data_IF_412915987828
#
_entry.id   IF_412915987828
#
_cell.length_a   1.000
_cell.length_b   1.000
_cell.length_c   1.000
_cell.angle_alpha   90.00
_cell.angle_beta   90.00
_cell.angle_gamma   90.00
#
_symmetry.space_group_name_H-M   'P 1'
#
loop_
_entity.id
_entity.type
_entity.pdbx_description
1 polymer ?
#
# COMPACT_ATOMS: atom_id res chain seq x y z
N UNK A 1 -50.83 28.93 -70.80
CA UNK A 1 -49.83 29.78 -70.19
C UNK A 1 -49.21 29.29 -69.47
N UNK A 2 -47.86 29.95 -69.13
CA UNK A 2 -46.77 29.36 -68.25
C UNK A 2 -47.41 29.15 -66.98
N UNK A 3 -46.55 27.72 -66.72
CA UNK A 3 -46.61 27.04 -65.28
C UNK A 3 -45.04 26.88 -65.21
N UNK A 4 -44.04 27.53 -65.10
CA UNK A 4 -42.84 26.73 -64.04
C UNK A 4 -42.79 26.34 -63.07
N UNK A 5 -42.74 25.08 -62.30
CA UNK A 5 -42.60 24.70 -61.45
C UNK A 5 -41.12 23.91 -61.15
N UNK A 6 -40.47 25.05 -60.14
CA UNK A 6 -39.13 25.11 -59.47
C UNK A 6 -39.13 23.59 -58.80
N UNK A 7 -38.45 22.54 -58.67
CA UNK A 7 -37.96 21.84 -57.85
C UNK A 7 -36.69 22.00 -57.06
N UNK A 8 -36.90 22.39 -56.11
CA UNK A 8 -35.40 22.27 -54.78
C UNK A 8 -34.80 21.11 -54.50
N UNK A 9 -34.03 20.63 -54.71
CA UNK A 9 -32.97 19.80 -54.15
C UNK A 9 -32.50 20.22 -52.59
N UNK A 10 -32.84 19.39 -51.82
CA UNK A 10 -32.40 19.44 -50.05
C UNK A 10 -30.94 18.31 -50.54
N UNK A 11 -29.61 18.92 -50.24
CA UNK A 11 -28.99 18.19 -50.08
C UNK A 11 -28.46 18.19 -48.24
N UNK A 12 -28.76 17.14 -48.07
CA UNK A 12 -28.59 16.98 -45.92
C UNK A 12 -26.85 16.33 -45.84
N UNK A 13 -26.22 17.50 -45.61
CA UNK A 13 -24.83 17.19 -44.89
C UNK A 13 -24.84 16.48 -43.85
N UNK A 14 -24.85 14.99 -43.50
CA UNK A 14 -24.26 14.74 -42.69
C UNK A 14 -22.84 15.01 -41.62
N UNK A 15 -22.78 16.21 -41.07
CA UNK A 15 -22.02 15.88 -40.05
C UNK A 15 -21.67 14.57 -39.23
N UNK A 16 -20.27 13.77 -39.76
CA UNK A 16 -19.80 13.00 -38.87
C UNK A 16 -19.07 13.18 -37.67
N UNK A 17 -19.49 13.44 -36.42
CA UNK A 17 -19.06 13.91 -35.28
C UNK A 17 -18.37 12.51 -34.82
N UNK A 18 -17.47 12.58 -34.89
CA UNK A 18 -16.39 11.36 -34.19
C UNK A 18 -16.19 11.98 -32.71
N UNK A 19 -16.80 11.18 -32.25
CA UNK A 19 -16.72 11.10 -30.67
C UNK A 19 -14.85 10.71 -30.31
N UNK A 20 -14.29 11.44 -29.28
CA UNK A 20 -13.04 11.41 -28.70
C UNK A 20 -13.80 9.43 -28.92
N UNK A 21 -12.32 8.81 -29.13
CA UNK A 21 -12.22 7.22 -28.37
C UNK A 21 -11.91 7.48 -27.05
N UNK A 22 -12.89 7.22 -26.44
CA UNK A 22 -12.33 6.56 -24.93
C UNK A 22 -11.03 5.89 -24.92
N UNK A 23 -9.64 5.71 -24.75
CA UNK A 23 -9.02 5.24 -24.17
C UNK A 23 -9.25 4.14 -23.58
N UNK A 24 -9.44 2.53 -24.22
CA UNK A 24 -9.85 1.81 -23.12
C UNK A 24 -8.82 1.52 -21.91
N UNK A 25 -9.88 1.58 -20.65
CA UNK A 25 -9.44 0.85 -19.13
C UNK A 25 -8.15 -0.31 -19.73
N UNK A 26 -6.80 -0.16 -19.32
CA UNK A 26 -6.03 -1.44 -19.10
C UNK A 26 -6.46 -2.56 -18.92
N UNK A 27 -6.85 -3.54 -19.69
CA UNK A 27 -7.12 -5.17 -19.07
C UNK A 27 -6.92 -5.32 -17.82
N UNK A 28 -7.42 -6.13 -17.26
CA UNK A 28 -6.61 -6.85 -15.59
C UNK A 28 -5.49 -7.73 -16.39
N UNK A 29 -4.56 -7.63 -15.56
CA UNK A 29 -3.19 -8.65 -16.58
C UNK A 29 -2.47 -9.00 -15.26
N UNK A 30 -1.84 -10.20 -15.29
CA UNK A 30 -1.13 -11.23 -14.57
C UNK A 30 -0.44 -12.31 -15.38
N UNK A 31 0.91 -12.49 -14.71
CA UNK A 31 1.68 -14.15 -15.39
C UNK A 31 1.90 -14.96 -13.77
N UNK A 32 1.00 -15.32 -13.42
CA UNK A 32 1.03 -16.03 -12.08
C UNK A 32 0.85 -17.98 -12.64
N UNK A 33 1.11 -18.63 -11.43
CA UNK A 33 1.21 -19.79 -11.31
C UNK A 33 0.87 -20.34 -9.58
N UNK A 34 -0.27 -21.00 -9.92
CA UNK A 34 -0.84 -21.40 -8.04
C UNK A 34 -0.42 -23.11 -8.37
N UNK A 35 0.20 -23.39 -7.46
CA UNK A 35 1.01 -24.92 -7.09
C UNK A 35 1.60 -25.46 -8.47
N UNK A 36 2.07 -24.85 -9.50
CA UNK A 36 2.87 -24.69 -10.31
C UNK A 36 2.30 -25.33 -11.48
N UNK A 37 0.56 -24.72 -11.58
CA UNK A 37 0.02 -24.90 -12.46
C UNK A 37 -0.35 -23.32 -12.86
N UNK A 38 -0.22 -22.99 -14.49
CA UNK A 38 -0.56 -21.73 -14.93
C UNK A 38 -2.05 -21.22 -14.74
N UNK A 39 -2.17 -19.75 -13.79
CA UNK A 39 -3.65 -19.57 -13.82
C UNK A 39 -4.10 -18.62 -14.88
N UNK A 40 -5.00 -18.91 -15.64
CA UNK A 40 -5.40 -18.57 -16.76
C UNK A 40 -5.50 -16.84 -16.16
N UNK A 41 -5.51 -15.60 -17.97
CA UNK A 41 -5.27 -14.22 -17.58
C UNK A 41 -7.33 -13.88 -17.12
N UNK A 42 -7.09 -13.17 -15.65
CA UNK A 42 -8.27 -12.54 -15.41
C UNK A 42 -7.98 -11.57 -14.50
N UNK A 43 -8.90 -11.33 -13.83
CA UNK A 43 -9.29 -10.22 -12.60
C UNK A 43 -8.64 -11.00 -11.26
N UNK A 44 -8.65 -11.84 -11.07
CA UNK A 44 -8.61 -12.60 -9.48
C UNK A 44 -7.48 -13.95 -10.45
N UNK A 45 -6.64 -14.79 -9.17
CA UNK A 45 -5.97 -15.30 -9.01
C UNK A 45 -6.23 -16.03 -7.48
N UNK A 46 -7.09 -16.90 -7.12
CA UNK A 46 -8.05 -17.68 -6.12
C UNK A 46 -6.66 -18.64 -5.54
N UNK A 47 -6.02 -18.91 -4.65
CA UNK A 47 -5.38 -20.20 -3.89
C UNK A 47 -7.10 -21.52 -3.50
N UNK A 48 -6.54 -22.55 -2.76
CA UNK A 48 -7.14 -23.17 -2.54
C UNK A 48 -7.76 -23.16 -0.60
N UNK A 49 -8.54 -24.27 -0.10
CA UNK A 49 -8.38 -24.14 1.71
C UNK A 49 -7.18 -24.51 2.20
N UNK A 50 -6.23 -24.88 1.64
CA UNK A 50 -5.14 -25.04 2.25
C UNK A 50 -3.93 -24.61 1.44
N UNK A 51 -2.58 -25.07 2.57
CA UNK A 51 -1.27 -23.95 1.94
C UNK A 51 -1.48 -24.05 0.32
N UNK A 52 -0.88 -23.12 0.05
CA UNK A 52 -0.80 -22.72 -1.59
C UNK A 52 0.88 -22.09 -1.87
N UNK A 53 0.82 -22.02 -3.24
CA UNK A 53 2.15 -21.24 -3.49
C UNK A 53 1.84 -20.42 -5.09
N UNK A 54 1.48 -19.07 -4.90
CA UNK A 54 1.30 -18.61 -5.94
C UNK A 54 2.22 -17.61 -6.27
N UNK A 55 3.20 -18.13 -6.85
CA UNK A 55 3.92 -16.91 -7.84
C UNK A 55 4.07 -16.17 -9.34
N UNK A 56 3.53 -14.82 -9.15
CA UNK A 56 3.65 -13.81 -10.32
C UNK A 56 4.48 -13.16 -10.87
N UNK A 57 5.39 -13.80 -12.05
CA UNK A 57 6.33 -13.24 -12.56
C UNK A 57 6.28 -12.12 -13.41
N UNK A 58 5.60 -11.27 -13.65
CA UNK A 58 5.56 -9.84 -14.28
C UNK A 58 4.97 -9.07 -13.44
N UNK A 59 4.32 -7.72 -13.83
CA UNK A 59 3.71 -6.92 -13.39
C UNK A 59 2.40 -7.29 -13.64
N UNK A 60 1.41 -7.11 -11.88
CA UNK A 60 0.23 -7.63 -11.57
C UNK A 60 -1.00 -6.20 -11.51
N UNK A 61 -1.82 -5.89 -12.71
CA UNK A 61 -2.48 -4.34 -12.99
C UNK A 61 -4.00 -5.03 -12.44
N UNK A 62 -4.77 -4.36 -11.95
CA UNK A 62 -6.38 -4.33 -11.91
C UNK A 62 -6.78 -5.79 -11.07
N UNK A 63 -5.67 -6.94 -10.40
CA UNK A 63 -6.23 -8.12 -10.32
C UNK A 63 -6.47 -8.17 -8.50
N UNK A 64 -6.89 -9.39 -8.19
CA UNK A 64 -7.36 -9.84 -7.11
C UNK A 64 -6.46 -10.87 -6.75
N UNK A 65 -5.50 -11.14 -5.91
CA UNK A 65 -4.78 -12.46 -5.72
C UNK A 65 -5.44 -12.40 -4.09
N UNK A 66 -5.55 -13.91 -4.03
CA UNK A 66 -5.91 -14.50 -2.74
C UNK A 66 -5.75 -15.59 -2.26
N UNK A 67 -4.61 -15.89 -1.31
CA UNK A 67 -4.40 -16.87 -0.49
C UNK A 67 -5.77 -18.27 -0.57
N UNK A 68 -6.54 -17.90 0.54
CA UNK A 68 -7.70 -18.29 0.80
C UNK A 68 -7.42 -18.42 2.47
N UNK A 69 -7.05 -19.81 2.57
CA UNK A 69 -7.36 -20.62 3.74
C UNK A 69 -5.98 -21.49 3.85
N UNK A 70 -5.07 -21.54 4.80
CA UNK A 70 -4.01 -22.43 4.89
C UNK A 70 -3.04 -21.06 4.72
N UNK A 71 -2.27 -21.74 5.11
CA UNK A 71 -0.29 -21.01 5.64
C UNK A 71 0.11 -21.08 3.99
N UNK A 72 -0.27 -19.67 2.94
CA UNK A 72 0.16 -19.69 1.61
C UNK A 72 1.52 -18.75 1.75
N UNK A 73 2.15 -19.13 0.13
CA UNK A 73 2.89 -18.16 0.22
C UNK A 73 3.18 -17.20 -1.53
N UNK A 74 2.63 -16.40 -1.09
CA UNK A 74 2.56 -15.18 -2.50
C UNK A 74 3.34 -14.26 -2.94
N UNK A 75 4.30 -14.84 -4.11
CA UNK A 75 5.46 -13.73 -4.44
C UNK A 75 5.04 -13.20 -5.87
N UNK A 76 4.94 -11.83 -5.62
CA UNK A 76 4.82 -10.97 -6.83
C UNK A 76 6.12 -10.40 -7.28
N UNK A 77 6.75 -10.67 -8.34
CA UNK A 77 7.75 -9.95 -8.93
C UNK A 77 7.58 -8.83 -9.38
N UNK A 78 6.72 -8.86 -10.19
CA UNK A 78 6.43 -7.24 -11.08
C UNK A 78 6.11 -6.32 -9.70
N UNK A 79 5.52 -5.18 -10.62
CA UNK A 79 4.91 -4.11 -10.18
C UNK A 79 3.32 -4.66 -9.64
N UNK A 80 2.70 -4.24 -8.49
CA UNK A 80 1.32 -4.13 -7.69
C UNK A 80 0.73 -2.77 -7.93
N UNK A 81 -0.13 -2.55 -9.18
CA UNK A 81 -0.66 -1.94 -9.88
C UNK A 81 -2.42 -1.44 -10.44
N UNK A 82 -3.13 -0.88 -8.90
CA UNK A 82 -4.41 -1.06 -8.72
C UNK A 82 -4.77 -2.12 -8.32
N UNK A 83 -4.11 -2.86 -8.07
CA UNK A 83 -4.44 -4.66 -6.94
C UNK A 83 -4.37 -4.84 -5.99
N UNK A 84 -5.02 -6.34 -5.45
CA UNK A 84 -4.81 -6.11 -3.95
C UNK A 84 -4.13 -7.52 -4.01
N UNK A 85 -3.10 -7.62 -2.78
CA UNK A 85 -2.93 -9.27 -2.77
C UNK A 85 -3.44 -9.76 -0.98
N UNK A 86 -4.07 -10.28 -1.00
CA UNK A 86 -4.93 -11.07 0.57
C UNK A 86 -3.97 -12.59 0.41
N UNK A 87 -3.60 -12.27 1.77
CA UNK A 87 -3.19 -13.84 2.67
C UNK A 87 -4.52 -14.40 2.96
N UNK A 88 -5.55 -13.95 3.88
CA UNK A 88 -6.79 -14.85 4.34
C UNK A 88 -6.50 -15.36 5.53
N UNK A 89 -6.88 -16.77 5.54
CA UNK A 89 -6.81 -17.09 7.31
C UNK A 89 -5.51 -18.32 7.20
N UNK A 90 -4.58 -17.85 8.22
CA UNK A 90 -3.32 -18.82 8.07
C UNK A 90 -2.47 -17.85 8.40
N UNK A 91 -0.90 -18.81 8.65
CA UNK A 91 0.37 -17.90 8.89
C UNK A 91 0.86 -17.61 7.65
N UNK A 92 0.75 -16.77 6.62
CA UNK A 92 1.10 -16.02 4.98
C UNK A 92 2.63 -15.74 5.14
N UNK A 93 2.80 -15.68 4.14
CA UNK A 93 4.33 -15.28 3.50
C UNK A 93 3.53 -14.31 2.26
N UNK A 94 3.55 -12.75 2.40
CA UNK A 94 3.53 -11.79 1.30
C UNK A 94 4.93 -11.38 0.67
N UNK A 95 5.33 -12.10 -0.19
CA UNK A 95 6.64 -11.05 -0.90
C UNK A 95 6.18 -10.65 -2.19
N UNK A 96 6.27 -9.17 -2.13
CA UNK A 96 5.67 -8.64 -3.44
C UNK A 96 6.72 -7.14 -4.02
N UNK A 97 6.89 -6.89 -5.07
CA UNK A 97 7.54 -5.71 -5.42
C UNK A 97 6.55 -3.89 -5.13
N UNK A 98 6.57 -3.17 -5.96
CA UNK A 98 6.17 -1.97 -5.46
C UNK A 98 4.59 -1.80 -5.55
N UNK A 99 4.15 -1.30 -4.45
CA UNK A 99 2.87 -0.91 -4.69
C UNK A 99 2.98 0.34 -5.21
N UNK A 100 1.92 0.70 -6.26
CA UNK A 100 1.98 1.70 -7.84
C UNK A 100 0.60 2.27 -8.24
N UNK A 101 -0.23 2.47 -7.43
CA UNK A 101 -1.53 2.65 -7.26
C UNK A 101 -1.31 4.34 -8.64
N UNK A 102 -2.40 4.06 -9.98
CA UNK A 102 -2.59 4.77 -10.99
C UNK A 102 -3.87 5.27 -10.82
N UNK A 103 -4.78 4.42 -11.06
CA UNK A 103 -6.38 4.83 -11.35
C UNK A 103 -6.86 4.19 -9.89
N UNK A 104 -6.59 3.27 -9.29
CA UNK A 104 -7.60 3.13 -7.85
C UNK A 104 -6.01 2.86 -7.25
N UNK A 105 -6.29 1.63 -6.07
CA UNK A 105 -5.74 1.56 -4.68
C UNK A 105 -5.18 0.32 -5.23
N UNK A 106 -3.64 0.12 -4.65
CA UNK A 106 -2.57 -0.88 -4.40
C UNK A 106 -2.51 -1.44 -2.87
N UNK A 107 -2.94 -2.79 -2.69
CA UNK A 107 -3.12 -3.01 -1.35
C UNK A 107 -2.46 -4.44 -1.18
N UNK A 108 -1.76 -4.35 0.31
CA UNK A 108 -1.24 -6.25 0.71
C UNK A 108 -1.87 -5.68 2.25
N UNK A 109 -3.31 -7.30 2.19
CA UNK A 109 -3.50 -7.33 3.63
C UNK A 109 -3.19 -9.11 3.63
N UNK A 110 -2.26 -9.41 5.54
CA UNK A 110 -2.19 -10.37 5.15
C UNK A 110 -3.05 -11.40 5.79
N UNK A 111 -3.52 -10.92 7.08
CA UNK A 111 -5.34 -11.28 7.04
C UNK A 111 -5.37 -12.06 8.24
N UNK A 112 -5.75 -13.27 8.83
CA UNK A 112 -5.68 -13.38 10.15
C UNK A 112 -4.41 -14.63 10.53
N UNK A 113 -3.22 -14.18 11.50
CA UNK A 113 -2.56 -15.54 11.37
C UNK A 113 -1.43 -14.80 12.11
N UNK A 114 -0.31 -15.27 12.31
CA UNK A 114 1.15 -14.88 12.11
C UNK A 114 2.09 -14.45 11.14
N UNK A 115 1.49 -12.89 10.11
CA UNK A 115 2.02 -13.16 8.68
C UNK A 115 3.24 -12.79 8.83
N UNK A 116 4.06 -13.00 7.48
CA UNK A 116 5.26 -12.26 7.30
C UNK A 116 4.97 -11.41 5.60
N UNK A 117 4.97 -10.07 5.52
CA UNK A 117 4.50 -8.95 4.45
C UNK A 117 6.48 -8.89 3.89
N UNK A 118 6.76 -8.93 3.39
CA UNK A 118 7.77 -7.85 2.80
C UNK A 118 7.61 -7.06 1.44
N UNK A 119 7.69 -6.03 1.04
CA UNK A 119 7.28 -4.99 0.43
C UNK A 119 8.79 -3.69 0.21
N UNK A 120 9.09 -3.54 -1.15
CA UNK A 120 10.34 -2.60 -1.09
C UNK A 120 9.66 -1.08 -1.42
N UNK A 121 8.68 -0.84 -1.42
CA UNK A 121 7.56 0.18 -1.52
C UNK A 121 6.50 0.29 -1.62
N UNK A 122 5.95 1.06 -0.58
CA UNK A 122 4.43 1.75 -0.30
C UNK A 122 4.57 2.75 -0.84
N UNK A 123 4.25 3.16 -2.02
CA UNK A 123 3.41 4.89 -2.86
C UNK A 123 2.61 5.14 -2.59
N UNK A 124 1.83 5.62 -2.12
CA UNK A 124 0.42 6.25 -2.66
C UNK A 124 0.55 7.77 -3.01
N UNK A 125 -0.34 8.05 -4.10
CA UNK A 125 -0.52 9.52 -4.58
C UNK A 125 -1.80 10.58 -3.34
N UNK A 126 -2.27 11.68 -3.74
CA UNK A 126 -3.05 12.37 -3.18
C UNK A 126 -4.37 11.73 -3.31
N UNK A 127 -4.72 11.09 -4.50
CA UNK A 127 -5.82 10.69 -4.95
C UNK A 127 -6.53 9.33 -4.77
N UNK A 128 -4.67 8.48 -4.40
CA UNK A 128 -4.77 6.73 -4.55
C UNK A 128 -3.78 6.29 -3.92
N UNK A 129 -4.53 5.55 -3.05
CA UNK A 129 -3.85 4.77 -1.68
C UNK A 129 -2.99 3.58 -2.01
N UNK A 130 -1.29 3.63 -1.14
CA UNK A 130 -1.05 2.21 -1.56
C UNK A 130 -0.78 2.14 0.29
N UNK A 131 -1.61 0.91 0.43
CA UNK A 131 -1.74 0.37 1.79
C UNK A 131 -1.19 -1.06 2.12
N UNK A 132 -0.03 -1.32 3.07
CA UNK A 132 0.19 -2.60 3.87
C UNK A 132 -0.54 -3.41 5.36
N UNK A 133 -1.43 -3.98 5.39
CA UNK A 133 -2.02 -4.45 6.90
C UNK A 133 -1.55 -5.61 6.95
N UNK A 134 -1.25 -5.64 8.64
CA UNK A 134 -1.29 -6.56 8.92
C UNK A 134 -2.14 -7.56 9.52
N UNK A 135 -3.39 -7.23 9.59
CA UNK A 135 -4.69 -7.23 10.00
C UNK A 135 -4.68 -7.87 11.47
N UNK A 136 -4.89 -9.22 11.44
CA UNK A 136 -4.89 -10.49 12.79
C UNK A 136 -3.83 -10.79 13.06
N UNK A 137 -3.34 -10.89 14.40
CA UNK A 137 -1.89 -11.46 14.58
C UNK A 137 -0.88 -11.08 14.85
N UNK A 138 0.40 -11.99 15.28
CA UNK A 138 1.38 -11.21 15.63
C UNK A 138 2.42 -11.07 14.56
N UNK A 139 2.13 -9.91 13.30
CA UNK A 139 2.76 -10.05 11.72
C UNK A 139 4.33 -9.07 11.81
N UNK A 140 4.94 -10.35 10.69
CA UNK A 140 6.72 -9.40 10.66
C UNK A 140 5.80 -8.22 9.50
N UNK A 141 6.24 -7.07 9.40
CA UNK A 141 5.80 -6.17 8.23
C UNK A 141 7.32 -5.78 7.89
N UNK A 142 8.25 -5.78 7.02
CA UNK A 142 9.46 -5.45 6.34
C UNK A 142 9.11 -4.46 4.90
N UNK A 143 9.01 -3.03 5.03
CA UNK A 143 8.70 -1.76 4.14
C UNK A 143 10.07 -1.35 3.87
N UNK A 144 10.91 -1.09 2.47
CA UNK A 144 11.91 -0.41 2.44
C UNK A 144 11.57 1.21 2.21
N UNK A 145 10.18 1.94 1.83
CA UNK A 145 9.86 3.13 1.81
C UNK A 145 8.31 3.29 1.73
N UNK A 146 8.24 4.19 2.50
CA UNK A 146 6.72 4.40 2.61
C UNK A 146 6.75 5.98 2.56
N UNK A 147 5.95 5.92 1.39
CA UNK A 147 5.04 8.05 1.13
C UNK A 147 4.42 8.05 0.26
N UNK A 148 3.99 9.55 0.63
CA UNK A 148 3.22 9.92 -0.31
C UNK A 148 1.91 10.31 0.32
N UNK A 149 1.00 11.69 0.22
CA UNK A 149 0.18 12.56 1.15
C UNK A 149 -0.57 11.87 0.83
N UNK A 150 -1.71 12.06 2.13
CA UNK A 150 -2.82 11.32 2.30
C UNK A 150 -3.81 11.78 1.84
N UNK A 151 -3.89 12.92 1.02
CA UNK A 151 -5.18 13.56 0.58
C UNK A 151 -6.39 14.08 1.48
N UNK A 152 -7.05 14.14 0.29
CA UNK A 152 -8.21 15.33 1.52
C UNK A 152 -9.08 14.58 2.71
N UNK A 153 -9.10 13.50 2.11
CA UNK A 153 -9.44 12.21 3.11
C UNK A 153 -9.09 11.05 3.63
N UNK A 154 -7.51 11.57 3.87
CA UNK A 154 -6.57 10.27 4.21
C UNK A 154 -6.93 8.98 3.84
N UNK A 155 -7.07 9.15 2.77
CA UNK A 155 -7.41 7.31 1.51
C UNK A 155 -5.76 7.79 1.01
N UNK A 156 -5.21 8.40 0.32
CA UNK A 156 -4.40 8.50 -0.31
C UNK A 156 -2.71 8.02 0.45
N UNK A 157 -1.72 8.25 -0.35
CA UNK A 157 -0.37 8.12 0.45
C UNK A 157 -0.45 6.63 0.38
N UNK A 158 1.28 6.66 1.23
CA UNK A 158 1.35 5.14 1.58
C UNK A 158 1.39 5.21 2.62
N UNK A 159 0.96 3.88 3.25
CA UNK A 159 0.86 3.47 4.90
C UNK A 159 0.84 2.20 5.13
N UNK A 160 1.32 2.02 6.26
CA UNK A 160 1.28 0.32 6.76
C UNK A 160 1.22 0.54 8.07
N UNK A 161 -0.03 -0.37 8.22
CA UNK A 161 -0.71 -0.44 9.81
C UNK A 161 -0.34 -2.34 9.94
N UNK A 162 -0.19 -2.32 11.32
CA UNK A 162 0.07 -3.78 11.51
C UNK A 162 -1.09 -4.55 12.45
N UNK A 163 -2.36 -2.88 13.34
CA UNK A 163 -3.14 -3.43 13.19
C UNK A 163 -3.40 -4.38 14.47
N UNK A 164 -4.17 -5.26 14.89
CA UNK A 164 -4.88 -5.95 15.73
C UNK A 164 -3.36 -7.40 16.22
N UNK A 165 -2.42 -7.59 17.39
CA UNK A 165 -1.37 -7.98 17.81
C UNK A 165 -0.62 -7.28 17.97
N UNK A 166 0.53 -8.38 18.48
CA UNK A 166 1.81 -7.71 18.65
C UNK A 166 3.02 -7.89 17.50
N UNK A 167 2.84 -6.59 16.64
CA UNK A 167 3.25 -6.55 15.89
C UNK A 167 4.61 -6.16 15.06
N UNK A 168 5.34 -6.43 14.40
CA UNK A 168 6.98 -5.88 14.25
C UNK A 168 7.37 -5.34 12.70
N UNK A 169 6.99 -3.85 12.52
CA UNK A 169 7.50 -3.21 11.82
C UNK A 169 8.63 -2.58 11.56
N UNK A 170 9.26 -3.33 9.88
CA UNK A 170 10.84 -2.67 10.03
C UNK A 170 10.61 -2.14 8.57
N UNK A 171 11.03 -0.57 9.05
CA UNK A 171 10.49 0.16 7.84
C UNK A 171 11.99 1.15 7.16
N UNK A 172 12.18 1.17 6.26
CA UNK A 172 13.12 1.79 6.04
C UNK A 172 12.93 3.67 6.24
N UNK A 173 13.12 4.40 5.01
CA UNK A 173 12.39 5.72 5.24
C UNK A 173 10.97 6.05 4.84
N UNK A 174 10.06 6.85 6.32
CA UNK A 174 8.81 7.27 5.98
C UNK A 174 9.02 8.97 6.06
N UNK A 175 8.87 9.26 4.81
CA UNK A 175 8.82 10.62 3.89
C UNK A 175 7.25 10.82 3.01
N UNK A 176 7.16 12.61 2.56
CA UNK A 176 6.18 13.03 2.54
C UNK A 176 5.08 12.59 2.25
N UNK A 177 4.36 12.27 3.64
CA UNK A 177 3.44 12.26 4.10
C UNK A 177 3.21 10.56 4.80
N UNK A 178 4.24 9.67 4.37
CA UNK A 178 3.81 8.36 4.31
C UNK A 178 3.54 8.10 5.99
N UNK A 179 3.00 6.89 6.63
CA UNK A 179 2.29 6.77 7.53
C UNK A 179 2.83 5.12 8.29
N UNK A 180 3.17 5.23 9.27
CA UNK A 180 3.47 3.84 9.66
C UNK A 180 2.64 3.69 11.03
N UNK A 181 1.83 2.58 11.61
CA UNK A 181 1.25 2.47 12.23
C UNK A 181 1.12 1.17 13.11
N UNK A 182 1.49 0.89 14.14
CA UNK A 182 1.42 -0.33 15.00
C UNK A 182 0.09 -1.05 14.91
N UNK A 183 -0.74 -0.31 15.60
CA UNK A 183 -2.03 -0.90 16.09
C UNK A 183 -2.19 -1.32 17.52
N UNK A 184 -3.04 -2.29 17.83
CA UNK A 184 -2.88 -2.46 19.26
C UNK A 184 -2.42 -3.39 19.97
N UNK A 185 -2.06 -3.64 20.85
CA UNK A 185 -0.75 -4.10 21.80
C UNK A 185 0.05 -3.77 21.62
N UNK A 186 1.35 -4.50 21.82
CA UNK A 186 2.91 -4.73 21.76
C UNK A 186 3.71 -4.62 20.92
N UNK A 187 3.50 -3.22 20.47
CA UNK A 187 4.41 -3.58 18.84
C UNK A 187 5.93 -3.03 18.47
N UNK A 188 6.42 -3.38 17.85
CA UNK A 188 8.17 -2.80 17.37
C UNK A 188 7.84 -2.39 15.86
N UNK A 189 8.15 -0.83 16.19
CA UNK A 189 8.01 -0.28 14.68
C UNK A 189 9.62 0.66 14.98
N UNK A 190 10.60 -0.23 13.60
CA UNK A 190 12.16 0.24 13.77
C UNK A 190 11.74 0.96 11.96
N UNK A 191 12.68 2.17 12.33
CA UNK A 191 12.67 3.35 11.08
C UNK A 191 13.95 3.66 10.46
N UNK A 192 14.11 3.34 9.45
CA UNK A 192 15.77 4.08 9.02
C UNK A 192 15.54 6.00 9.29
N UNK A 193 14.19 6.20 9.07
CA UNK A 193 14.31 7.94 9.89
C UNK A 193 12.66 8.27 8.81
N UNK A 194 12.06 9.25 9.78
CA UNK A 194 10.54 10.02 9.66
C UNK A 194 11.19 11.41 9.36
N UNK A 195 9.99 11.41 7.81
CA UNK A 195 9.90 12.81 8.05
C UNK A 195 11.42 13.94 7.68
N UNK A 196 12.45 13.47 6.62
CA UNK A 196 13.90 13.81 6.81
C UNK A 196 13.67 14.88 5.62
N UNK A 197 12.23 14.88 5.13
CA UNK A 197 12.37 15.77 3.49
C UNK A 197 11.14 16.78 3.68
N UNK A 198 9.63 15.86 4.06
CA UNK A 198 8.35 16.48 3.93
C UNK A 198 6.87 15.69 4.45
N UNK A 199 7.80 15.12 5.69
CA UNK A 199 6.45 15.27 6.58
C UNK A 199 6.36 13.79 6.88
N UNK A 200 6.25 12.85 7.82
CA UNK A 200 6.42 11.31 7.95
C UNK A 200 5.58 11.19 9.43
N UNK A 201 4.89 9.91 9.88
CA UNK A 201 4.02 9.75 10.55
C UNK A 201 4.37 8.22 10.97
N UNK A 202 4.72 8.11 12.72
CA UNK A 202 5.33 6.79 13.26
C UNK A 202 4.24 6.86 14.33
N UNK A 203 2.93 6.12 14.75
CA UNK A 203 2.42 5.99 15.83
C UNK A 203 2.31 4.60 16.08
N UNK A 204 2.92 4.27 17.41
CA UNK A 204 2.09 2.82 18.35
C UNK A 204 0.86 2.57 17.73
N UNK A 205 0.62 2.96 19.36
CA UNK A 205 -1.12 2.80 19.43
C UNK A 205 -1.46 2.53 20.68
N UNK A 206 -2.40 2.30 21.31
CA UNK A 206 -2.52 1.36 22.77
C UNK A 206 -1.51 0.15 22.49
N UNK A 207 -1.11 -0.14 24.02
CA UNK A 207 -0.57 -1.14 24.23
C UNK A 207 1.08 -0.50 24.33
N UNK A 208 2.19 -1.33 24.73
CA UNK A 208 3.40 -1.21 25.40
C UNK A 208 4.19 -1.39 23.81
N UNK A 209 4.58 0.13 23.35
CA UNK A 209 4.85 0.15 22.14
C UNK A 209 6.28 0.48 22.44
N UNK A 210 7.51 -0.16 20.95
CA UNK A 210 9.00 -0.06 20.97
C UNK A 210 9.19 0.69 19.52
N UNK A 211 9.45 2.11 19.79
CA UNK A 211 9.73 2.39 18.23
C UNK A 211 11.01 3.05 18.53
N UNK A 212 12.33 2.37 17.70
CA UNK A 212 13.12 3.03 17.72
C UNK A 212 13.75 3.02 15.69
N UNK A 213 15.21 3.29 16.02
CA UNK A 213 15.64 3.27 14.27
C UNK A 213 16.33 1.43 14.30
N UNK A 214 16.63 1.32 13.02
CA UNK A 214 16.25 0.16 12.17
C UNK A 214 17.76 -0.38 13.10
N UNK A 215 17.83 -1.69 13.46
CA UNK A 215 19.10 -2.44 14.19
C UNK A 215 19.52 -1.93 16.24
N UNK A 216 18.42 -1.68 16.25
CA UNK A 216 18.27 -1.05 17.72
C UNK A 216 19.53 0.58 17.78
N UNK A 217 19.18 1.22 16.78
CA UNK A 217 19.50 2.15 16.64
C UNK A 217 18.60 3.57 17.30
N UNK A 218 19.32 4.86 16.98
CA UNK A 218 18.65 6.23 17.28
C UNK A 218 17.67 6.28 16.41
N UNK A 219 16.32 6.09 16.58
CA UNK A 219 15.62 7.20 15.10
C UNK A 219 15.56 8.39 14.59
N UNK A 220 16.18 9.20 13.92
CA UNK A 220 15.89 10.52 13.47
C UNK A 220 14.59 10.90 13.10
N UNK A 221 13.74 11.71 13.87
CA UNK A 221 13.10 12.70 13.39
C UNK A 221 13.48 13.42 12.93
N UNK A 222 13.02 13.88 11.29
CA UNK A 222 13.75 14.65 10.75
C UNK A 222 12.94 15.81 10.57
N UNK A 223 12.98 17.19 9.96
CA UNK A 223 13.35 18.36 10.20
C UNK A 223 12.29 18.96 8.96
N UNK A 224 12.00 17.98 8.13
CA UNK A 224 10.48 18.11 7.30
C UNK A 224 9.15 17.79 8.26
N UNK A 225 9.21 18.02 9.22
CA UNK A 225 7.86 17.75 9.84
C UNK A 225 7.49 16.27 10.18
N UNK A 226 8.87 15.70 10.58
CA UNK A 226 8.85 13.83 11.33
C UNK A 226 8.33 14.00 12.13
N UNK A 227 6.93 12.94 12.55
CA UNK A 227 6.06 12.86 13.93
C UNK A 227 6.38 11.35 14.11
N UNK A 228 6.53 11.36 15.62
CA UNK A 228 6.67 9.77 16.54
C UNK A 228 5.66 10.21 17.68
N UNK A 229 4.87 9.33 17.47
CA UNK A 229 3.98 9.47 18.62
C UNK A 229 4.08 7.75 19.47
N UNK A 230 4.50 7.65 20.85
CA UNK A 230 4.26 5.86 21.20
C UNK A 230 3.06 5.81 21.40
N UNK A 231 1.66 6.21 21.59
CA UNK A 231 0.76 6.12 21.99
C UNK A 231 0.26 6.71 23.40
N UNK A 232 -0.82 6.06 24.16
CA UNK A 232 -1.68 5.93 25.36
C UNK A 232 -0.77 5.74 26.31
N UNK A 233 -0.16 4.50 26.55
CA UNK A 233 0.45 3.57 27.41
C UNK A 233 1.76 3.92 27.82
N UNK A 234 2.30 2.38 28.56
CA UNK A 234 4.34 3.54 28.98
C UNK A 234 4.72 2.64 27.86
N UNK A 235 5.32 3.28 26.58
CA UNK A 235 6.07 3.15 25.40
C UNK A 235 7.48 3.43 25.84
N UNK A 236 7.98 2.84 24.93
CA UNK A 236 9.60 2.87 24.82
C UNK A 236 10.35 3.13 23.72
N UNK A 237 10.66 4.33 23.27
CA UNK A 237 11.27 5.03 22.28
C UNK A 237 12.67 5.34 22.33
N UNK A 238 13.50 5.38 21.42
CA UNK A 238 14.76 5.29 21.33
C UNK A 238 14.44 6.75 20.11
N UNK A 239 14.15 7.54 20.20
CA UNK A 239 14.01 8.74 19.21
C UNK A 239 14.90 10.24 19.23
N UNK A 240 15.43 10.89 18.51
CA UNK A 240 16.27 12.22 18.59
C UNK A 240 15.29 12.77 17.57
N UNK A 241 15.33 14.15 17.53
CA UNK A 241 14.99 15.54 16.95
C UNK A 241 16.30 15.53 15.93
N UNK A 242 16.21 15.24 14.96
CA UNK A 242 17.62 15.77 13.57
C UNK A 242 18.29 16.69 13.82
N UNK A 243 17.63 18.02 13.99
CA UNK A 243 17.99 19.19 15.00
C UNK A 243 17.33 19.77 16.26
N UNK A 244 18.36 19.74 17.38
CA UNK A 244 17.51 19.84 18.21
C UNK A 244 17.10 21.71 18.74
N UNK A 245 18.29 22.24 18.46
CA UNK A 245 18.05 23.74 18.11
C UNK A 245 16.59 24.09 17.70
N UNK A 246 16.16 23.46 16.66
CA UNK A 246 15.00 24.27 15.78
C UNK A 246 14.58 23.20 14.93
N UNK A 247 14.23 22.46 15.79
CA UNK A 247 13.15 20.96 16.06
C UNK A 247 11.94 21.62 14.75
N UNK A 248 11.75 20.82 13.86
CA UNK A 248 10.83 20.94 12.87
C UNK A 248 9.61 19.90 13.27
N UNK A 249 10.40 18.35 13.89
CA UNK A 249 9.67 17.48 14.01
C UNK A 249 9.04 17.30 15.45
N UNK A 250 7.82 16.53 15.91
CA UNK A 250 7.33 16.45 16.69
C UNK A 250 7.45 14.57 17.56
N UNK A 251 7.94 14.69 18.88
CA UNK A 251 8.05 13.80 19.57
C UNK A 251 7.51 13.40 20.44
N UNK A 252 6.16 12.73 20.75
CA UNK A 252 5.06 12.49 21.97
C UNK A 252 5.25 10.92 22.34
N UNK A 253 4.21 10.92 23.59
CA UNK A 253 4.99 9.82 24.60
C UNK A 253 6.06 8.54 24.05
N UNK A 254 6.83 9.15 23.96
CA UNK A 254 8.21 8.54 24.12
C UNK A 254 9.19 9.32 24.98
N UNK A 255 9.11 8.40 26.75
CA UNK A 255 9.95 8.86 27.71
C UNK A 255 11.45 8.46 27.61
#
# INVERSE_FOLDING_TARGET
MRGLALTATLVAAASLTTAPAHAHEGLPSHHCVLNGAEVPPGQEVFGTPGDDVIECENDVENVIIWGGAGNDNIRVKGLIIDSQVLGGDGDDRLQTSHLLPREGQASIRAGAGDDTVIVPTVMGTTDNGAAVYGDQGADTITVGTVSGSPGQHARGGGQVFGNDGADTISAGVIDFGGRVLGGSENDVIEAKGVGPEAGGVIQGGPGKDTIRGAKDTVLLAGPGWGLVDGGLDEDRCKVQHANPERARSTIAACP
#
